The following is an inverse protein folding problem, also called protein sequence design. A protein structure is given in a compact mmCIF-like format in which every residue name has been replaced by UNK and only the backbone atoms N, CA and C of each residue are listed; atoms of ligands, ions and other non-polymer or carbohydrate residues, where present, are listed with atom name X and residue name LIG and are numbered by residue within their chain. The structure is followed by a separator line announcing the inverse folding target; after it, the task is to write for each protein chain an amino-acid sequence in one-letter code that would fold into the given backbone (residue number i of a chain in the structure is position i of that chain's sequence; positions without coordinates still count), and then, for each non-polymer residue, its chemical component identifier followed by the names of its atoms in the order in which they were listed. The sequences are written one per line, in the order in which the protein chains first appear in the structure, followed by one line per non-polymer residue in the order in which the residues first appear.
data_IF_237377012232
#
_entry.id   IF_237377012232
#
_cell.length_a   1.000
_cell.length_b   1.000
_cell.length_c   1.000
_cell.angle_alpha   90.00
_cell.angle_beta   90.00
_cell.angle_gamma   90.00
#
_symmetry.space_group_name_H-M   'P 1'
#
loop_
_entity.id
_entity.type
_entity.pdbx_description
1 polymer ?
#
# COMPACT_ATOMS: atom_id res chain seq x y z
N UNK A 1 5.54 -10.99 0.12
CA UNK A 1 6.41 -10.38 1.28
C UNK A 1 5.88 -9.35 2.18
N UNK A 2 5.68 -9.40 3.62
CA UNK A 2 5.23 -8.16 3.89
C UNK A 2 4.98 -8.86 5.64
N UNK A 3 5.18 -8.05 6.58
CA UNK A 3 4.58 -8.34 7.90
C UNK A 3 4.10 -7.02 8.45
N UNK A 4 3.00 -6.71 8.57
CA UNK A 4 2.34 -5.53 8.98
C UNK A 4 2.97 -3.94 8.20
N UNK A 5 3.11 -4.38 7.16
CA UNK A 5 3.17 -2.67 6.47
C UNK A 5 1.53 -2.36 5.51
N UNK A 6 0.18 -3.05 5.63
CA UNK A 6 -0.80 -2.92 5.20
C UNK A 6 -1.71 -1.71 6.00
N UNK A 7 -2.24 -1.00 5.29
CA UNK A 7 -2.99 0.24 5.83
C UNK A 7 -3.76 -0.04 6.79
N UNK A 8 -4.45 -0.84 6.79
CA UNK A 8 -5.22 -1.58 7.74
C UNK A 8 -4.74 -3.08 8.57
N UNK A 9 -3.39 -2.80 8.40
CA UNK A 9 -2.99 -3.91 9.79
C UNK A 9 -2.19 -3.24 10.75
N UNK A 10 -2.67 -3.54 11.79
CA UNK A 10 -2.46 -3.53 12.82
C UNK A 10 -1.25 -4.53 14.04
N UNK A 11 -0.61 -5.39 13.23
CA UNK A 11 0.18 -6.47 13.54
C UNK A 11 1.19 -5.84 14.19
N UNK A 12 1.73 -4.94 13.66
CA UNK A 12 2.74 -4.59 13.89
C UNK A 12 2.98 -3.84 15.98
N UNK A 13 1.98 -2.91 16.42
CA UNK A 13 1.35 -2.13 17.08
C UNK A 13 0.59 -3.01 18.21
N UNK A 14 0.12 -4.59 17.78
CA UNK A 14 -0.74 -5.25 18.69
C UNK A 14 0.02 -6.52 19.22
N UNK A 15 1.27 -6.84 18.17
CA UNK A 15 2.31 -8.16 18.57
C UNK A 15 3.66 -7.39 18.59
N UNK A 16 3.98 -6.21 18.38
CA UNK A 16 4.93 -5.60 18.28
C UNK A 16 6.24 -6.60 17.07
N UNK A 17 5.67 -7.19 16.10
CA UNK A 17 6.20 -7.95 15.24
C UNK A 17 6.17 -6.96 13.89
N UNK A 18 7.47 -7.14 13.55
CA UNK A 18 7.24 -6.53 11.80
C UNK A 18 8.66 -6.34 11.50
N UNK A 19 8.97 -6.26 9.76
CA UNK A 19 10.12 -5.27 9.32
C UNK A 19 9.56 -4.32 8.44
N UNK A 20 10.15 -3.12 8.31
CA UNK A 20 10.25 -2.09 7.23
C UNK A 20 9.78 -2.54 5.96
N UNK A 21 9.05 -2.25 4.94
CA UNK A 21 8.60 -3.09 3.62
C UNK A 21 9.69 -2.83 2.72
N UNK A 22 10.95 -2.51 2.71
CA UNK A 22 11.84 -1.92 1.55
C UNK A 22 12.92 -3.08 2.17
N UNK A 23 13.33 -2.93 3.28
CA UNK A 23 14.13 -4.21 3.94
C UNK A 23 13.63 -5.50 3.74
N UNK A 24 12.31 -5.47 3.94
CA UNK A 24 11.49 -6.84 3.90
C UNK A 24 12.14 -7.37 2.33
N UNK A 25 11.24 -6.66 1.33
CA UNK A 25 11.89 -7.39 0.35
C UNK A 25 12.70 -7.41 -0.11
N UNK A 26 14.04 -6.65 0.44
CA UNK A 26 15.40 -6.89 -0.32
C UNK A 26 16.17 -7.81 0.04
N UNK A 27 15.75 -8.43 1.69
CA UNK A 27 16.38 -9.41 2.19
C UNK A 27 15.85 -10.72 1.83
N UNK A 28 14.13 -11.02 1.48
CA UNK A 28 13.84 -11.97 0.71
C UNK A 28 14.21 -12.02 -0.88
N UNK A 29 14.35 -11.15 -1.24
CA UNK A 29 14.54 -10.85 -2.38
C UNK A 29 16.02 -11.68 -2.95
N UNK A 30 17.28 -10.85 -1.97
CA UNK A 30 18.00 -11.34 -1.92
C UNK A 30 18.44 -13.33 -1.67
N UNK A 31 17.44 -13.52 -0.91
CA UNK A 31 17.50 -15.03 -0.45
C UNK A 31 16.72 -16.07 -1.56
N UNK A 32 15.71 -15.54 -2.27
CA UNK A 32 15.07 -15.99 -3.29
C UNK A 32 16.16 -16.17 -4.59
N UNK A 33 17.17 -15.47 -5.13
CA UNK A 33 17.40 -15.06 -6.46
C UNK A 33 18.21 -15.94 -6.84
N UNK A 34 19.70 -17.30 -6.28
CA UNK A 34 19.74 -18.01 -6.38
C UNK A 34 19.30 -19.23 -6.91
N UNK A 35 17.65 -19.43 -6.16
CA UNK A 35 17.04 -20.33 -6.69
C UNK A 35 15.55 -19.83 -7.75
N UNK A 36 15.95 -18.74 -8.65
CA UNK A 36 15.16 -17.65 -9.26
C UNK A 36 13.86 -17.69 -9.09
N UNK A 37 12.82 -17.59 -7.95
CA UNK A 37 11.90 -17.81 -7.17
C UNK A 37 11.34 -16.14 -7.07
N UNK A 38 10.32 -15.69 -7.61
CA UNK A 38 10.21 -14.46 -7.96
C UNK A 38 9.11 -14.42 -6.33
N UNK A 39 9.29 -12.85 -6.31
CA UNK A 39 9.29 -12.03 -5.12
C UNK A 39 7.89 -11.20 -5.32
N UNK A 40 6.52 -11.42 -4.32
CA UNK A 40 5.62 -10.66 -4.51
C UNK A 40 5.81 -9.54 -3.45
N UNK A 41 5.88 -7.83 -3.21
CA UNK A 41 5.85 -7.27 -2.28
C UNK A 41 3.94 -6.86 -2.21
N UNK A 42 3.89 -7.40 -0.80
CA UNK A 42 2.36 -7.10 -0.30
C UNK A 42 2.58 -6.18 0.98
N UNK A 43 1.78 -5.11 0.40
CA UNK A 43 1.20 -3.82 1.64
C UNK A 43 2.38 -2.85 1.61
N UNK A 44 1.55 -1.77 2.00
CA UNK A 44 2.18 -0.46 2.19
C UNK A 44 2.52 0.09 1.32
N UNK A 45 2.17 -0.08 0.27
CA UNK A 45 2.13 0.81 -1.39
C UNK A 45 0.74 1.90 -1.23
N UNK A 46 1.27 3.07 -0.90
CA UNK A 46 0.26 4.69 -1.31
C UNK A 46 0.39 4.89 -2.10
N UNK A 47 1.45 5.61 -2.89
CA UNK A 47 1.74 6.04 -4.36
C UNK A 47 2.44 4.88 -5.49
N UNK A 48 2.11 5.54 -6.60
CA UNK A 48 2.51 4.89 -7.78
C UNK A 48 4.41 4.64 -7.76
N UNK A 49 5.04 5.86 -7.30
CA UNK A 49 6.37 5.53 -6.47
C UNK A 49 6.37 4.57 -5.76
N UNK A 50 5.86 4.33 -5.05
CA UNK A 50 6.28 3.02 -4.26
C UNK A 50 6.45 1.99 -4.70
N UNK A 51 5.51 1.68 -6.13
CA UNK A 51 5.72 0.38 -6.69
C UNK A 51 6.93 0.41 -7.52
N UNK A 52 7.48 1.58 -7.83
CA UNK A 52 8.96 1.52 -8.75
C UNK A 52 9.94 1.53 -7.60
N UNK A 53 9.71 1.65 -6.52
CA UNK A 53 10.53 1.11 -4.98
C UNK A 53 10.66 -0.06 -5.06
N UNK A 54 9.39 -0.56 -4.42
CA UNK A 54 9.53 -2.06 -4.51
C UNK A 54 10.20 -3.17 -5.13
N UNK A 55 9.93 -2.16 -6.59
CA UNK A 55 10.66 -3.54 -7.36
C UNK A 55 12.14 -2.97 -7.54
N UNK A 56 12.98 -1.94 -7.60
CA UNK A 56 13.97 -1.60 -7.37
C UNK A 56 14.76 -2.22 -5.78
N UNK A 57 13.57 -2.34 -5.15
CA UNK A 57 13.97 -3.10 -4.10
C UNK A 57 14.46 -4.80 -4.08
N UNK A 58 13.38 -5.18 -5.26
CA UNK A 58 13.72 -6.65 -5.49
C UNK A 58 13.11 -7.40 -6.15
N UNK A 59 11.69 -7.01 -5.74
CA UNK A 59 9.95 -7.70 -6.12
C UNK A 59 10.29 -7.86 -7.75
N UNK A 60 9.51 -8.58 -7.82
CA UNK A 60 9.03 -9.19 -9.29
C UNK A 60 7.36 -8.79 -9.88
N UNK A 61 7.04 -8.47 -8.57
CA UNK A 61 5.31 -7.98 -8.80
C UNK A 61 5.07 -7.31 -6.89
N UNK A 62 4.19 -6.82 -7.36
CA UNK A 62 3.17 -5.74 -6.01
C UNK A 62 1.79 -6.02 -5.91
N UNK A 63 1.64 -6.33 -4.37
CA UNK A 63 0.19 -7.00 -4.34
C UNK A 63 -0.29 -5.67 -3.73
N UNK A 64 -1.66 -5.38 -4.06
CA UNK A 64 -2.17 -3.84 -3.73
C UNK A 64 -3.57 -3.95 -2.73
N UNK A 65 -3.55 -3.31 -1.84
CA UNK A 65 -5.02 -3.45 -1.26
C UNK A 65 -5.63 -2.17 -1.09
N UNK A 66 -5.20 -1.30 -0.35
CA UNK A 66 -5.91 0.42 -0.04
C UNK A 66 -6.12 1.41 -1.29
N UNK A 67 -5.56 0.96 -2.31
CA UNK A 67 -5.68 1.77 -3.21
C UNK A 67 -6.83 1.41 -4.35
N UNK A 68 -7.18 -0.03 -4.41
CA UNK A 68 -7.95 -1.13 -4.79
C UNK A 68 -9.53 -0.74 -4.42
N UNK A 69 -9.31 -0.28 -3.44
CA UNK A 69 -10.41 -0.99 -2.28
C UNK A 69 -11.56 0.36 -2.63
N UNK A 70 -11.21 1.29 -2.93
CA UNK A 70 -12.79 2.32 -3.34
C UNK A 70 -13.29 2.38 -4.84
N UNK A 71 -12.61 1.86 -5.64
CA UNK A 71 -12.56 1.36 -7.37
C UNK A 71 -14.21 0.43 -7.07
N UNK A 72 -14.95 0.72 -8.61
CA UNK A 72 -16.38 0.44 -9.16
C UNK A 72 -16.36 -0.98 -8.86
N UNK A 73 -15.44 -1.79 -9.40
CA UNK A 73 -15.09 -2.93 -9.71
C UNK A 73 -14.80 -3.80 -7.59
N UNK A 74 -14.36 -3.21 -6.99
CA UNK A 74 -13.98 -3.73 -5.79
C UNK A 74 -14.63 -4.48 -5.11
N UNK A 75 -15.33 -4.87 -4.36
CA UNK A 75 -16.99 -5.73 -3.60
C UNK A 75 -16.96 -4.74 -2.96
N UNK A 76 -18.74 -4.64 -2.46
CA UNK A 76 -19.34 -4.11 -1.35
C UNK A 76 -20.10 -2.85 -2.30
N UNK A 77 -21.06 -2.39 -1.18
CA UNK A 77 -21.69 -1.20 -1.69
C UNK A 77 -20.87 0.21 -1.65
N UNK A 78 -21.33 1.33 -2.44
CA UNK A 78 -21.23 2.54 -2.10
C UNK A 78 -22.25 3.20 -0.82
N UNK A 79 -20.97 3.73 -0.05
CA UNK A 79 -21.76 4.37 1.40
C UNK A 79 -21.84 6.00 1.11
N UNK A 80 -23.27 6.68 1.16
CA UNK A 80 -22.68 8.19 1.58
C UNK A 80 -22.46 8.49 2.30
N UNK A 81 -21.62 9.40 2.88
CA UNK A 81 -21.25 10.47 4.26
C UNK A 81 -21.07 11.47 4.00
N UNK A 82 -21.49 12.74 4.85
CA UNK A 82 -21.50 13.75 4.38
C UNK A 82 -21.09 14.26 3.55
N UNK A 83 -22.20 13.94 2.53
CA UNK A 83 -21.89 14.32 0.84
C UNK A 83 -20.80 13.49 -0.23
N UNK A 84 -20.08 12.74 0.75
CA UNK A 84 -18.98 12.29 -0.41
C UNK A 84 -19.54 10.39 -0.17
N UNK A 85 -18.60 10.27 -1.43
CA UNK A 85 -19.20 8.54 -1.71
C UNK A 85 -17.82 7.73 -1.06
N UNK A 86 -18.38 6.81 -0.88
CA UNK A 86 -17.18 6.20 -0.15
C UNK A 86 -17.61 4.60 -0.12
N UNK A 87 -16.56 3.16 -0.14
CA UNK A 87 -16.55 1.81 -0.02
C UNK A 87 -16.13 1.65 1.48
N UNK A 88 -16.57 0.73 1.59
CA UNK A 88 -16.17 -0.12 2.60
C UNK A 88 -14.80 -1.07 2.35
N UNK A 89 -14.22 -0.50 3.92
CA UNK A 89 -12.45 -1.30 3.78
C UNK A 89 -11.86 -2.08 4.97
N UNK A 90 -11.96 -3.09 4.95
CA UNK A 90 -11.02 -3.71 6.01
C UNK A 90 -10.17 -4.78 5.90
N UNK A 91 -9.58 -4.74 7.30
CA UNK A 91 -8.54 -6.17 7.31
C UNK A 91 -8.86 -7.28 7.13
N UNK A 92 -8.14 -8.11 6.80
CA UNK A 92 -8.32 -9.79 7.37
C UNK A 92 -8.34 -10.35 8.81
N UNK A 93 -7.94 -9.56 9.37
CA UNK A 93 -7.58 -9.23 11.25
C UNK A 93 -8.41 -8.26 11.77
N UNK A 94 -9.40 -7.68 11.04
CA UNK A 94 -10.63 -7.02 11.81
C UNK A 94 -11.63 -8.17 12.30
N UNK A 95 -12.19 -7.98 12.90
CA UNK A 95 -13.53 -8.54 14.16
C UNK A 95 -14.42 -9.16 12.96
N UNK A 96 -14.86 -8.54 12.06
CA UNK A 96 -15.64 -8.58 11.21
C UNK A 96 -15.52 -9.47 9.68
N UNK A 97 -14.43 -9.57 9.75
CA UNK A 97 -13.90 -10.67 8.73
C UNK A 97 -13.43 -11.68 9.27
N UNK A 98 -12.22 -11.83 11.06
CA UNK A 98 -12.26 -13.17 11.63
C UNK A 98 -13.77 -14.06 11.72
N UNK A 99 -14.34 -13.13 12.03
CA UNK A 99 -15.76 -13.96 12.34
C UNK A 99 -16.42 -14.46 11.23
N UNK A 100 -16.39 -14.07 9.91
CA UNK A 100 -16.40 -14.89 8.82
C UNK A 100 -15.63 -16.10 7.68
N UNK A 101 -14.50 -16.13 8.78
CA UNK A 101 -13.66 -17.33 8.79
C UNK A 101 -12.13 -16.95 7.90
N UNK A 102 -11.80 -15.52 8.54
CA UNK A 102 -9.95 -15.63 8.08
C UNK A 102 -9.54 -15.12 9.46
N UNK A 103 -10.11 -16.10 10.94
CA UNK A 103 -9.51 -16.20 11.80
C UNK A 103 -8.07 -17.71 12.38
N UNK A 104 -8.21 -18.50 11.34
CA UNK A 104 -7.50 -19.31 10.47
C UNK A 104 -5.76 -18.87 10.27
N UNK A 105 -6.30 -17.91 9.77
CA UNK A 105 -4.79 -17.04 9.14
C UNK A 105 -3.98 -16.31 9.86
N UNK A 106 -4.28 -16.11 11.11
CA UNK A 106 -3.75 -15.24 12.76
C UNK A 106 -3.69 -16.57 13.64
N UNK A 107 -4.11 -17.87 13.09
CA UNK A 107 -3.89 -18.97 14.02
C UNK A 107 -4.98 -18.90 15.60
N UNK A 108 -5.59 -17.80 15.76
CA UNK A 108 -6.88 -17.80 16.23
C UNK A 108 -8.08 -18.64 15.89
N UNK A 109 -7.97 -19.94 15.50
CA UNK A 109 -8.91 -20.66 15.22
C UNK A 109 -9.30 -21.51 16.67
N UNK A 110 -10.92 -20.68 17.16
CA UNK A 110 -11.09 -21.87 18.30
C UNK A 110 -12.08 -20.72 19.03
N UNK A 111 -13.36 -21.49 20.41
CA UNK A 111 -14.12 -20.78 20.60
C UNK A 111 -13.74 -19.50 21.84
N UNK A 112 -12.83 -18.79 21.88
CA UNK A 112 -12.22 -18.21 22.41
C UNK A 112 -12.50 -16.89 22.06
N UNK A 113 -12.51 -15.43 22.80
CA UNK A 113 -12.06 -13.62 22.56
C UNK A 113 -10.96 -13.80 21.11
N UNK A 114 -11.55 -13.34 20.62
CA UNK A 114 -10.50 -13.04 19.60
C UNK A 114 -9.52 -11.90 19.59
N UNK A 115 -8.38 -11.63 19.36
CA UNK A 115 -7.36 -10.15 19.37
C UNK A 115 -6.94 -9.80 18.17
N UNK A 116 -7.69 -8.72 17.31
CA UNK A 116 -8.17 -8.56 15.92
C UNK A 116 -6.65 -7.61 15.45
N UNK A 117 -5.89 -8.25 14.70
CA UNK A 117 -4.82 -7.60 14.17
C UNK A 117 -4.76 -6.62 12.75
N UNK A 118 -6.24 -5.93 12.64
CA UNK A 118 -6.81 -5.61 11.62
C UNK A 118 -8.24 -4.35 12.08
N UNK A 119 -7.97 -3.46 11.04
CA UNK A 119 -9.35 -2.51 11.36
C UNK A 119 -10.26 -2.80 10.11
N UNK A 120 -11.66 -2.03 10.54
CA UNK A 120 -12.53 -1.79 9.97
C UNK A 120 -12.71 -0.06 9.20
N UNK A 121 -12.99 0.05 8.07
CA UNK A 121 -12.86 1.87 7.63
C UNK A 121 -13.43 1.55 6.31
N UNK A 122 -13.47 3.06 5.89
CA UNK A 122 -14.11 3.33 4.73
C UNK A 122 -13.06 4.25 3.98
N UNK A 123 -12.75 3.94 2.65
CA UNK A 123 -12.15 4.64 1.81
C UNK A 123 -13.32 5.16 0.98
N UNK A 124 -12.60 6.76 0.04
CA UNK A 124 -12.91 7.26 -0.96
C UNK A 124 -13.48 6.58 -1.98
N UNK A 125 -14.53 6.63 -2.69
CA UNK A 125 -14.98 6.11 -3.92
C UNK A 125 -13.59 6.74 -5.17
N UNK A 126 -12.87 6.15 -5.70
CA UNK A 126 -12.29 6.35 -6.92
C UNK A 126 -12.22 6.23 -8.51
N UNK A 127 -14.12 5.99 -8.85
CA UNK A 127 -13.88 5.38 -10.27
C UNK A 127 -13.76 4.38 -10.16
N UNK A 128 -13.19 3.58 -11.73
CA UNK A 128 -13.20 2.57 -12.40
C UNK A 128 -11.30 2.15 -12.10
N UNK A 129 -11.05 0.68 -12.17
CA UNK A 129 -10.13 0.24 -12.12
C UNK A 129 -9.24 0.66 -13.20
N UNK A 130 -9.43 0.88 -14.68
CA UNK A 130 -8.78 1.07 -15.94
C UNK A 130 -8.01 2.18 -15.48
N UNK A 131 -8.76 3.32 -15.28
CA UNK A 131 -8.30 4.74 -15.39
C UNK A 131 -6.84 4.77 -13.85
N UNK A 132 -7.14 4.37 -12.80
CA UNK A 132 -6.54 3.73 -11.71
C UNK A 132 -5.24 3.47 -12.25
N UNK A 133 -5.73 2.25 -12.60
CA UNK A 133 -4.41 1.23 -13.58
C UNK A 133 -3.31 2.12 -13.91
N UNK A 134 -4.43 2.81 -15.12
CA UNK A 134 -3.32 3.71 -16.08
C UNK A 134 -2.39 4.94 -15.50
N UNK A 135 -2.80 5.32 -14.38
CA UNK A 135 -2.14 6.53 -12.82
C UNK A 135 -0.62 5.39 -12.83
N UNK A 136 -1.04 4.23 -12.28
CA UNK A 136 -0.02 3.54 -11.35
C UNK A 136 1.15 2.88 -12.40
N UNK A 137 0.43 2.75 -13.73
CA UNK A 137 1.64 1.75 -14.71
C UNK A 137 2.25 3.19 -15.12
N UNK A 138 1.71 4.26 -15.67
CA UNK A 138 2.24 5.76 -15.70
C UNK A 138 3.25 5.99 -15.14
N UNK A 139 3.39 6.35 -13.55
CA UNK A 139 4.25 6.20 -12.40
C UNK A 139 5.24 5.32 -12.81
N UNK A 140 4.83 4.10 -12.62
CA UNK A 140 6.00 3.02 -12.83
C UNK A 140 7.14 3.05 -14.62
N UNK A 141 6.05 3.62 -15.04
CA UNK A 141 6.86 4.02 -16.63
C UNK A 141 7.48 5.45 -15.98
N UNK A 142 6.94 6.37 -15.91
CA UNK A 142 8.01 7.16 -15.06
C UNK A 142 9.29 7.28 -14.52
N UNK A 143 8.94 6.42 -13.16
CA UNK A 143 10.26 5.80 -12.81
C UNK A 143 11.05 5.46 -13.52
N UNK A 144 10.77 4.25 -14.20
CA UNK A 144 11.72 3.44 -15.51
C UNK A 144 12.61 4.42 -16.25
N UNK A 145 11.99 5.54 -16.32
CA UNK A 145 12.71 6.74 -17.87
C UNK A 145 13.47 7.26 -16.77
N UNK A 146 13.22 7.88 -15.17
CA UNK A 146 14.29 8.01 -14.69
C UNK A 146 15.59 7.75 -14.25
N UNK A 147 15.15 5.92 -14.30
CA UNK A 147 16.23 5.25 -13.57
C UNK A 147 17.12 4.78 -15.27
N UNK A 148 16.53 5.50 -16.37
CA UNK A 148 17.59 4.62 -17.74
C UNK A 148 17.17 2.90 -17.52
N UNK A 149 15.98 2.56 -17.50
CA UNK A 149 16.04 1.42 -17.25
C UNK A 149 15.01 0.27 -18.41
N UNK A 150 14.70 -0.16 -19.14
CA UNK A 150 13.90 -0.18 -20.48
C UNK A 150 13.31 -1.46 -19.83
N UNK A 151 13.32 -2.33 -19.01
CA UNK A 151 12.75 -3.45 -18.20
C UNK A 151 12.39 -3.39 -16.86
N UNK A 152 11.35 -4.18 -16.63
CA UNK A 152 11.36 -4.28 -15.25
C UNK A 152 12.51 -5.44 -14.31
N UNK A 153 13.08 -6.04 -15.23
CA UNK A 153 14.45 -6.58 -14.90
C UNK A 153 15.77 -5.51 -14.53
N UNK A 154 15.67 -4.65 -15.52
CA UNK A 154 16.79 -3.70 -15.19
C UNK A 154 16.63 -3.19 -13.82
N UNK A 155 15.15 -2.33 -13.78
CA UNK A 155 14.61 -1.46 -13.15
C UNK A 155 15.17 -2.46 -11.39
N UNK A 156 15.39 -3.97 -11.35
CA UNK A 156 15.54 -4.31 -10.38
C UNK A 156 17.03 -4.72 -9.98
N UNK A 157 17.61 -4.65 -10.84
CA UNK A 157 19.41 -4.69 -11.12
C UNK A 157 20.06 -3.98 -11.19
N UNK A 158 19.64 -2.64 -12.05
CA UNK A 158 20.52 -1.78 -12.08
C UNK A 158 20.17 -0.57 -11.25
N UNK A 159 19.32 -0.09 -11.16
CA UNK A 159 18.81 1.14 -9.97
C UNK A 159 19.30 0.76 -8.57
N UNK A 160 19.33 2.39 -8.25
CA UNK A 160 19.70 2.76 -6.80
C UNK A 160 19.23 3.24 -6.08
N UNK A 161 19.40 3.30 -4.53
CA UNK A 161 18.60 4.44 -3.91
C UNK A 161 19.58 5.12 -3.28
N UNK A 162 18.97 6.36 -2.89
CA UNK A 162 19.41 7.24 -1.73
C UNK A 162 18.61 6.90 -0.64
N UNK A 163 19.51 7.19 0.50
CA UNK A 163 18.65 7.27 1.74
C UNK A 163 18.46 8.80 2.17
N UNK A 164 17.32 8.91 2.66
CA UNK A 164 16.69 10.29 3.01
C UNK A 164 16.54 10.43 4.40
N UNK A 165 16.45 11.50 4.54
CA UNK A 165 15.73 11.96 6.01
C UNK A 165 14.03 12.50 5.77
N UNK A 166 13.67 13.13 6.79
CA UNK A 166 12.22 13.00 7.17
C UNK A 166 11.75 14.31 6.61
N UNK A 167 13.03 15.31 6.68
CA UNK A 167 13.02 16.74 6.13
C UNK A 167 12.67 16.14 4.03
N UNK A 168 13.67 15.20 3.74
CA UNK A 168 13.43 15.32 2.60
C UNK A 168 12.25 14.86 1.74
N UNK A 169 11.06 13.77 2.85
CA UNK A 169 9.62 13.24 2.33
C UNK A 169 9.23 14.42 2.69
N UNK A 170 9.62 15.53 3.34
CA UNK A 170 8.40 16.54 3.16
C UNK A 170 9.05 17.53 2.07
N UNK A 171 10.10 17.68 1.22
CA UNK A 171 10.72 18.22 0.18
C UNK A 171 9.89 17.57 -1.04
N UNK A 172 9.73 16.12 -1.03
CA UNK A 172 9.67 14.95 -1.99
C UNK A 172 8.43 15.44 -2.52
N UNK A 173 7.23 15.80 -1.42
CA UNK A 173 5.62 16.59 -1.74
C UNK A 173 5.70 17.48 -1.92
N UNK A 174 4.18 17.81 -2.62
CA UNK A 174 4.15 19.29 -2.68
C UNK A 174 3.84 20.09 -1.43
N UNK A 175 4.90 21.57 -1.37
CA UNK A 175 5.05 22.06 0.18
C UNK A 175 4.61 23.40 -0.28
N UNK A 176 4.45 24.19 0.87
CA UNK A 176 4.36 25.66 0.25
C UNK A 176 3.84 26.09 -0.30
N UNK A 177 2.55 25.67 -0.72
CA UNK A 177 1.15 26.29 -1.72
C UNK A 177 -0.07 25.33 -1.51
N UNK A 178 -1.01 25.63 -1.63
CA UNK A 178 -2.29 25.38 -1.41
C UNK A 178 -2.86 24.66 -2.69
N UNK A 179 -3.45 23.45 -2.62
CA UNK A 179 -3.84 22.54 -3.98
C UNK A 179 -4.99 23.00 -4.32
N UNK A 180 -5.46 23.67 -5.64
CA UNK A 180 -6.50 24.28 -5.92
C UNK A 180 -7.39 22.92 -6.49
N UNK A 181 -6.89 21.80 -7.20
CA UNK A 181 -7.25 21.08 -7.82
C UNK A 181 -6.67 19.44 -7.09
N UNK A 182 -6.87 18.31 -7.09
CA UNK A 182 -6.81 16.86 -7.35
C UNK A 182 -6.09 16.76 -8.20
N UNK A 183 -4.97 16.20 -8.26
CA UNK A 183 -4.17 15.35 -9.47
C UNK A 183 -4.99 13.91 -9.65
N UNK A 184 -4.93 12.98 -10.77
CA UNK A 184 -5.60 11.72 -10.41
C UNK A 184 -4.59 10.69 -10.08
N UNK A 185 -3.44 11.11 -9.41
CA UNK A 185 -2.62 10.14 -9.12
C UNK A 185 -1.72 10.82 -7.82
N UNK A 186 -2.08 11.96 -7.16
CA UNK A 186 -2.03 12.44 -5.90
C UNK A 186 -2.91 13.04 -5.48
N UNK A 187 -3.54 12.30 -4.02
CA UNK A 187 -4.45 12.34 -3.19
C UNK A 187 -3.71 12.83 -1.77
N UNK A 188 -3.33 13.30 -1.19
CA UNK A 188 -3.07 13.90 -0.12
C UNK A 188 -4.00 13.03 1.10
N UNK A 189 -3.40 12.48 2.34
CA UNK A 189 -4.12 11.73 3.41
C UNK A 189 -4.56 12.86 3.55
N UNK A 190 -5.81 12.95 3.71
CA UNK A 190 -6.97 13.61 4.61
C UNK A 190 -7.09 13.50 6.01
N UNK A 191 -6.05 12.76 7.07
CA UNK A 191 -5.91 12.74 8.55
C UNK A 191 -5.51 13.53 9.16
N UNK A 192 -5.55 14.66 8.87
CA UNK A 192 -5.70 15.82 9.43
C UNK A 192 -6.15 17.11 9.41
N UNK A 193 -7.52 16.19 9.93
CA UNK A 193 -8.97 17.15 9.67
C UNK A 193 -8.77 17.84 11.36
N UNK A 194 -8.07 18.18 12.43
CA UNK A 194 -8.09 19.01 13.66
C UNK A 194 -7.05 20.03 13.61
N UNK A 195 -6.83 20.70 12.88
CA UNK A 195 -6.52 22.18 13.02
C UNK A 195 -7.69 22.66 14.60
N UNK A 196 -7.60 22.46 15.64
CA UNK A 196 -8.08 22.93 16.83
C UNK A 196 -7.19 24.25 16.95
N UNK A 197 -7.43 25.28 16.93
CA UNK A 197 -6.87 26.42 17.30
C UNK A 197 -8.10 27.80 17.06
#
# INVERSE_FOLDING_TARGET
VGIGPGSICTTRVVSGVGVPQVTAIYEAAKAARDAGIPVIADGGIRFSGDICKAIVAGANSVMIGGLFAGLSESPGRLILYQGRTFKAYRGMGSMGAMVKGSSERYRQSGNGKLVPEGVEGRVPFKGDLADFVYQLVGGLRAGMGYCGTPTIENLRKDAQFIRVTSASIRESHPHDIAITQEAPNYSPDQSSGSDSN
#
